data_IF_775592899708
#
_entry.id   IF_775592899708
#
_cell.length_a   1.000
_cell.length_b   1.000
_cell.length_c   1.000
_cell.angle_alpha   90.00
_cell.angle_beta   90.00
_cell.angle_gamma   90.00
#
_symmetry.space_group_name_H-M   'P 1'
#
loop_
_entity.id
_entity.type
_entity.pdbx_description
1 polymer ?
#
# COMPACT_ATOMS: atom_id res chain seq x y z
N UNK A 1 7.12 22.18 0.96
CA UNK A 1 7.86 21.21 2.12
C UNK A 1 7.39 19.99 2.05
N UNK A 2 7.76 18.71 1.49
CA UNK A 2 7.91 17.55 1.77
C UNK A 2 6.97 16.97 3.23
N UNK A 3 7.09 16.60 3.81
CA UNK A 3 7.11 15.88 5.15
C UNK A 3 8.13 14.83 4.97
N UNK A 4 8.86 14.56 5.70
CA UNK A 4 9.75 13.55 6.00
C UNK A 4 10.26 13.07 6.85
N UNK A 5 10.00 11.17 7.51
CA UNK A 5 10.34 10.76 8.51
C UNK A 5 11.60 9.20 8.29
N UNK A 6 12.31 9.04 8.67
CA UNK A 6 13.07 8.03 8.95
C UNK A 6 12.90 7.47 10.01
N UNK A 7 13.12 6.40 9.64
CA UNK A 7 12.83 4.58 10.14
C UNK A 7 14.00 3.59 10.42
N UNK A 8 14.31 3.32 11.46
CA UNK A 8 15.54 2.95 11.43
C UNK A 8 15.22 1.09 11.71
N UNK A 9 15.19 0.12 11.19
CA UNK A 9 14.98 -1.19 11.14
C UNK A 9 16.08 -2.13 10.95
N UNK A 10 15.82 -2.92 12.35
CA UNK A 10 16.89 -4.30 12.62
C UNK A 10 17.61 -3.32 14.07
N UNK A 11 18.48 -4.14 14.75
CA UNK A 11 19.87 -3.87 15.59
C UNK A 11 20.92 -4.09 15.24
N UNK A 12 22.07 -3.22 15.53
CA UNK A 12 23.14 -3.34 15.40
C UNK A 12 23.70 -3.08 14.07
N UNK A 13 24.73 -3.58 13.63
CA UNK A 13 26.15 -3.45 12.31
C UNK A 13 24.83 -4.05 10.72
N UNK A 14 23.22 -4.24 10.88
CA UNK A 14 22.74 -4.72 9.97
C UNK A 14 21.21 -3.61 10.14
N UNK A 15 21.38 -2.56 10.84
CA UNK A 15 20.25 -1.64 11.02
C UNK A 15 20.50 -0.92 9.59
N UNK A 16 19.13 -1.27 9.36
CA UNK A 16 18.78 -0.16 7.88
C UNK A 16 18.00 1.14 8.03
N UNK A 17 18.45 2.11 7.10
CA UNK A 17 17.84 3.19 7.41
C UNK A 17 16.85 3.71 6.62
N UNK A 18 15.63 3.86 6.60
CA UNK A 18 14.41 3.99 5.31
C UNK A 18 13.95 5.71 5.46
N UNK A 19 14.51 6.24 4.61
CA UNK A 19 13.51 7.41 4.42
C UNK A 19 11.90 7.18 3.89
N UNK A 20 11.17 7.56 4.50
CA UNK A 20 9.93 7.69 4.32
C UNK A 20 9.25 9.41 4.04
N UNK A 21 8.85 9.29 2.96
CA UNK A 21 7.89 10.75 2.35
C UNK A 21 6.83 10.85 1.80
N UNK A 22 6.17 12.08 2.16
CA UNK A 22 5.05 12.27 2.19
C UNK A 22 4.98 12.29 0.36
N UNK A 23 3.36 11.44 0.23
CA UNK A 23 3.07 11.61 -1.61
C UNK A 23 2.25 12.74 -1.71
N UNK A 24 2.83 13.39 -2.54
CA UNK A 24 2.02 14.01 -3.34
C UNK A 24 0.64 13.90 -4.10
N UNK A 25 0.05 14.84 -4.43
CA UNK A 25 -1.71 14.70 -5.29
C UNK A 25 -1.37 14.10 -6.53
N UNK A 26 -0.34 14.44 -6.90
CA UNK A 26 0.02 14.14 -8.30
C UNK A 26 0.45 12.42 -8.11
N UNK A 27 1.54 11.89 -7.08
CA UNK A 27 1.94 11.03 -7.30
C UNK A 27 0.65 9.56 -6.32
N UNK A 28 -0.19 10.47 -5.90
CA UNK A 28 -1.42 9.60 -5.55
C UNK A 28 -2.39 9.43 -6.82
N UNK A 29 -2.40 10.00 -7.84
CA UNK A 29 -3.31 9.94 -9.00
C UNK A 29 -2.04 9.13 -9.81
N UNK A 30 -1.32 8.97 -9.88
CA UNK A 30 -0.06 8.33 -10.88
C UNK A 30 -0.37 6.64 -10.30
N UNK A 31 -0.61 6.81 -8.85
CA UNK A 31 -0.99 5.14 -7.74
C UNK A 31 -2.30 4.89 -8.36
N UNK A 32 -3.16 5.52 -7.95
CA UNK A 32 -4.30 5.43 -8.39
C UNK A 32 -4.26 5.05 -9.99
N UNK A 33 -4.06 5.31 -10.97
CA UNK A 33 -3.64 5.00 -12.40
C UNK A 33 -3.25 3.32 -12.73
N UNK A 34 -2.55 3.28 -11.89
CA UNK A 34 -1.28 1.92 -11.51
C UNK A 34 -2.39 0.87 -11.58
N UNK A 35 -3.09 1.25 -10.17
CA UNK A 35 -4.09 0.32 -9.68
C UNK A 35 -5.13 -0.21 -10.44
N UNK A 36 -5.76 1.08 -11.31
CA UNK A 36 -6.74 0.67 -12.19
C UNK A 36 -6.73 -0.42 -12.93
N UNK A 37 -4.62 -0.17 -13.69
CA UNK A 37 -3.99 -0.50 -14.91
C UNK A 37 -3.98 -2.50 -14.65
N UNK A 38 -4.20 -2.64 -13.02
CA UNK A 38 -4.41 -4.33 -13.01
C UNK A 38 -3.00 -5.25 -13.31
N UNK A 39 -3.01 -6.46 -12.75
CA UNK A 39 -1.72 -7.36 -12.91
C UNK A 39 -0.21 -7.39 -12.40
N UNK A 40 -0.39 -6.73 -11.11
CA UNK A 40 0.58 -7.26 -9.94
C UNK A 40 0.82 -8.50 -9.63
N UNK A 41 2.04 -8.60 -9.09
CA UNK A 41 2.32 -9.66 -8.39
C UNK A 41 1.72 -10.17 -7.71
N UNK A 42 1.02 -11.82 -7.30
CA UNK A 42 0.37 -12.02 -6.19
C UNK A 42 1.04 -11.76 -4.71
N UNK A 43 2.35 -11.87 -4.77
CA UNK A 43 3.34 -11.29 -3.92
C UNK A 43 3.36 -10.18 -3.09
N UNK A 44 3.46 -9.20 -4.35
CA UNK A 44 3.62 -7.98 -3.97
C UNK A 44 2.90 -7.58 -3.69
N UNK A 45 1.04 -8.10 -4.07
CA UNK A 45 0.00 -7.67 -4.14
C UNK A 45 -1.20 -8.34 -2.65
N UNK A 46 -0.29 -9.44 -2.01
CA UNK A 46 -0.93 -9.77 -0.64
C UNK A 46 0.06 -10.08 0.32
N UNK A 47 1.07 -10.04 0.33
CA UNK A 47 2.53 -10.05 1.30
C UNK A 47 2.05 -9.12 2.56
N UNK A 48 1.60 -7.85 2.19
CA UNK A 48 1.89 -6.92 2.74
C UNK A 48 0.10 -6.28 2.84
N UNK A 49 -0.91 -6.55 4.32
CA UNK A 49 -2.27 -6.28 4.08
C UNK A 49 -2.55 -4.78 3.51
N UNK A 50 -1.76 -3.75 3.47
CA UNK A 50 -2.09 -2.46 3.97
C UNK A 50 -1.52 -1.90 2.64
N UNK A 51 -0.55 -2.42 1.73
CA UNK A 51 0.30 -1.40 1.38
C UNK A 51 1.00 -2.59 0.02
N UNK A 52 0.91 -2.59 -1.39
CA UNK A 52 1.79 -3.18 -2.41
C UNK A 52 3.25 -2.90 -2.23
N UNK A 53 4.82 -3.51 -1.99
CA UNK A 53 5.68 -3.27 -2.56
C UNK A 53 6.04 -1.94 -3.10
N UNK A 54 5.55 -1.80 -4.11
CA UNK A 54 5.55 -0.81 -5.23
C UNK A 54 5.04 0.64 -4.61
N UNK A 55 4.10 0.44 -3.56
CA UNK A 55 3.14 1.48 -3.09
C UNK A 55 4.15 2.23 -1.92
N UNK A 56 4.86 0.95 -1.54
CA UNK A 56 6.05 1.23 -0.60
C UNK A 56 7.38 2.04 -1.08
N UNK A 57 7.96 1.50 -2.22
CA UNK A 57 8.76 2.03 -2.91
C UNK A 57 8.54 3.76 -3.81
N UNK A 58 7.09 4.15 -3.35
CA UNK A 58 6.85 5.41 -3.98
C UNK A 58 6.62 6.23 -2.86
N UNK A 59 6.74 5.67 -1.68
CA UNK A 59 7.09 6.84 -0.21
C UNK A 59 7.96 6.60 0.28
N UNK A 60 8.74 5.57 -0.40
CA UNK A 60 10.40 4.98 0.68
C UNK A 60 11.38 5.79 -0.41
N UNK A 61 12.51 5.64 0.34
CA UNK A 61 14.03 5.89 -0.46
C UNK A 61 14.06 3.87 -0.27
N UNK A 62 13.32 3.04 -0.01
CA UNK A 62 13.67 1.72 -0.11
C UNK A 62 13.99 1.02 -1.75
N UNK A 63 14.92 0.03 -1.49
CA UNK A 63 15.09 -0.54 -2.94
C UNK A 63 14.54 -1.96 -2.39
N UNK A 64 14.41 -2.68 -3.81
CA UNK A 64 13.61 -3.96 -3.98
C UNK A 64 14.06 -4.71 -3.34
N UNK A 65 15.93 -4.63 -3.56
CA UNK A 65 16.79 -5.64 -2.68
C UNK A 65 17.26 -5.92 -1.73
N UNK A 66 17.08 -4.14 -1.17
CA UNK A 66 16.99 -4.19 0.16
C UNK A 66 16.00 -4.67 0.83
N UNK A 67 14.34 -4.75 0.40
CA UNK A 67 13.13 -5.13 0.68
C UNK A 67 13.25 -6.87 0.75
N UNK A 68 13.63 -7.27 -0.29
CA UNK A 68 14.03 -8.87 -0.31
C UNK A 68 14.49 -9.34 0.58
N UNK A 69 15.70 -8.24 1.73
CA UNK A 69 15.88 -9.20 3.20
C UNK A 69 15.48 -8.81 4.12
N UNK A 70 14.64 -7.99 4.26
CA UNK A 70 14.10 -7.79 5.47
C UNK A 70 12.58 -8.61 5.56
N UNK A 71 12.82 -8.85 7.24
CA UNK A 71 11.61 -10.16 7.15
C UNK A 71 10.44 -9.18 7.07
N UNK A 72 8.98 -9.58 6.97
CA UNK A 72 7.78 -9.09 7.36
C UNK A 72 7.48 -7.95 8.48
N UNK A 73 8.14 -8.41 10.21
CA UNK A 73 8.14 -7.48 11.02
C UNK A 73 9.02 -5.93 10.93
N UNK A 74 10.18 -5.88 9.72
CA UNK A 74 10.52 -5.04 9.28
C UNK A 74 9.96 -4.44 8.69
N UNK A 75 9.53 -5.08 7.50
CA UNK A 75 8.53 -4.17 6.34
C UNK A 75 7.23 -3.22 7.13
N UNK A 76 6.54 -3.92 8.30
CA UNK A 76 5.40 -3.04 9.23
C UNK A 76 6.22 -2.12 9.67
N UNK A 77 7.78 -1.83 10.32
CA UNK A 77 8.22 -0.87 10.49
C UNK A 77 8.25 0.13 9.90
N UNK A 78 8.26 -0.04 8.58
CA UNK A 78 8.19 1.14 7.62
C UNK A 78 6.94 1.59 7.28
N UNK A 79 6.41 0.64 7.08
CA UNK A 79 4.37 0.69 6.61
C UNK A 79 3.74 1.58 8.01
N UNK A 80 4.18 1.37 9.24
CA UNK A 80 3.55 2.17 10.03
C UNK A 80 4.35 3.87 9.91
N UNK A 81 5.93 3.88 9.79
CA UNK A 81 6.26 5.29 9.58
C UNK A 81 5.60 6.10 8.09
N UNK A 82 5.21 4.73 6.85
CA UNK A 82 4.67 5.46 6.13
C UNK A 82 3.22 6.41 6.46
N UNK A 83 2.62 5.56 7.15
CA UNK A 83 1.49 5.88 7.48
C UNK A 83 0.75 6.86 8.42
N UNK A 84 1.87 7.37 9.28
CA UNK A 84 2.19 8.60 10.22
C UNK A 84 2.52 9.41 9.05
N UNK A 85 3.04 9.52 8.04
CA UNK A 85 3.35 10.70 7.43
C UNK A 85 2.50 10.48 6.26
N UNK A 86 1.99 9.76 5.66
CA UNK A 86 0.45 9.46 4.39
C UNK A 86 -0.66 9.06 4.76
N UNK A 87 -1.41 9.72 5.85
CA UNK A 87 -2.44 9.63 6.54
C UNK A 87 -3.42 9.67 5.28
N UNK A 88 -3.29 10.58 4.56
CA UNK A 88 -4.45 10.91 3.61
C UNK A 88 -4.55 9.60 2.28
N UNK A 89 -3.38 8.85 2.47
CA UNK A 89 -3.34 8.48 1.24
C UNK A 89 -3.61 6.73 1.54
N UNK A 90 -3.43 6.50 2.67
CA UNK A 90 -3.80 5.62 3.31
C UNK A 90 -5.52 5.59 3.92
N UNK A 91 -5.89 7.18 4.03
CA UNK A 91 -7.72 7.17 4.09
C UNK A 91 -8.40 7.27 2.62
N UNK A 92 -7.55 7.72 1.21
CA UNK A 92 -7.96 7.66 0.36
C UNK A 92 -8.63 6.10 0.26
N UNK A 93 -7.05 5.15 0.27
CA UNK A 93 -7.00 4.05 -0.18
C UNK A 93 -8.13 2.40 0.72
N UNK A 94 -8.90 3.36 1.77
CA UNK A 94 -9.46 2.20 2.65
C UNK A 94 -10.92 2.61 2.46
N UNK A 95 -11.13 3.89 2.01
CA UNK A 95 -12.23 4.26 1.34
C UNK A 95 -12.72 3.61 -0.10
N UNK A 96 -11.42 3.41 -0.84
CA UNK A 96 -11.82 2.72 -2.49
C UNK A 96 -11.65 1.35 -2.40
N UNK A 97 -11.34 0.90 -1.01
CA UNK A 97 -11.74 -0.49 -1.44
C UNK A 97 -13.02 -1.20 -0.54
N UNK A 98 -13.37 -0.20 0.79
CA UNK A 98 -14.83 0.19 0.90
C UNK A 98 -15.71 -0.13 -0.08
N UNK A 99 -15.96 0.98 -1.04
CA UNK A 99 -16.62 1.20 -1.96
C UNK A 99 -16.53 0.07 -3.03
N UNK A 100 -15.48 -0.89 -3.03
CA UNK A 100 -15.45 -1.61 -4.59
C UNK A 100 -15.88 -3.50 -3.70
N UNK A 101 -15.71 -2.90 -2.30
CA UNK A 101 -16.40 -4.47 -1.97
C UNK A 101 -17.95 -4.14 -1.81
N UNK A 102 -18.64 -2.87 -1.21
CA UNK A 102 -20.31 -2.66 -1.54
C UNK A 102 -20.42 -2.48 -3.01
N UNK A 103 -19.78 -2.41 -3.91
CA UNK A 103 -20.06 -2.37 -5.42
C UNK A 103 -20.37 -3.86 -5.76
N UNK A 104 -19.27 -4.69 -5.29
CA UNK A 104 -19.43 -6.13 -5.66
C UNK A 104 -20.20 -7.15 -4.60
N UNK A 105 -20.67 -6.89 -3.62
CA UNK A 105 -22.03 -7.41 -3.01
C UNK A 105 -23.46 -7.02 -3.76
N UNK A 106 -23.44 -5.91 -3.65
CA UNK A 106 -24.43 -5.35 -4.61
C UNK A 106 -24.71 -6.09 -6.03
N UNK A 107 -23.61 -6.36 -6.37
CA UNK A 107 -23.72 -6.87 -8.27
C UNK A 107 -24.32 -8.47 -8.07
N UNK A 108 -23.49 -9.15 -6.74
CA UNK A 108 -23.67 -10.68 -6.34
C UNK A 108 -25.40 -10.80 -5.96
N UNK A 109 -25.79 -9.82 -4.69
CA UNK A 109 -27.37 -9.80 -4.64
C UNK A 109 -28.18 -9.85 -5.91
N UNK A 110 -28.02 -8.88 -6.96
CA UNK A 110 -28.76 -8.53 -8.16
C UNK A 110 -28.14 -10.04 -9.20
N UNK A 111 -27.27 -10.30 -9.03
CA UNK A 111 -27.22 -11.76 -10.00
C UNK A 111 -28.06 -13.35 -9.55
N UNK A 112 -28.19 -12.97 -7.52
CA UNK A 112 -28.70 -14.33 -7.26
C UNK A 112 -30.24 -13.76 -7.48
N UNK A 113 -30.83 -12.85 -8.28
CA UNK A 113 -32.29 -12.51 -8.27
C UNK A 113 -32.23 -13.17 -9.67
N UNK A 114 -32.29 -14.54 -9.93
CA UNK A 114 -32.67 -15.00 -11.45
C UNK A 114 -34.51 -15.08 -11.23
N UNK A 115 -35.33 -15.01 -11.42
CA UNK A 115 -36.51 -15.28 -11.53
C UNK A 115 -37.28 -16.58 -12.42
N UNK A 116 -37.28 -17.62 -10.55
CA UNK A 116 -37.95 -18.80 -10.91
C UNK A 116 -39.13 -18.21 -12.17
N UNK A 117 -39.30 -19.44 -13.41
CA UNK A 117 -39.93 -19.58 -14.11
C UNK A 117 -41.65 -19.55 -14.17
#
# INVERSE_FOLDING_TARGET
MTVTKTITVGEGLNAQVVTVRELTVGEIRAWMKRAAEGGGDVVDDTLLQEVSLPDLYSMTDLKAAQAEEMTPSQLRMVINGCREVNPDFFGLRDRIESAGRQILERLSSDLSETPAP
#
